data_IF_735140945157
#
_entry.id   IF_735140945157
#
_cell.length_a   1.000
_cell.length_b   1.000
_cell.length_c   1.000
_cell.angle_alpha   90.00
_cell.angle_beta   90.00
_cell.angle_gamma   90.00
#
_symmetry.space_group_name_H-M   'P 1'
#
loop_
_entity.id
_entity.type
_entity.pdbx_description
1 polymer ?
#
# COMPACT_ATOMS: atom_id res chain seq x y z
N UNK A 1 -13.81 6.00 9.06
CA UNK A 1 -12.87 6.60 7.91
C UNK A 1 -11.35 6.67 8.40
N UNK A 2 -10.53 7.01 7.53
CA UNK A 2 -9.25 7.72 8.32
C UNK A 2 -9.55 9.34 8.77
N UNK A 3 -8.66 9.71 9.89
CA UNK A 3 -8.45 11.16 10.10
C UNK A 3 -7.39 11.88 9.45
N UNK A 4 -6.49 11.46 8.41
CA UNK A 4 -5.65 12.26 7.62
C UNK A 4 -5.12 11.47 6.81
N UNK A 5 -4.11 12.04 5.70
CA UNK A 5 -3.86 11.19 4.55
C UNK A 5 -2.29 12.38 4.74
N UNK A 6 -1.41 11.61 4.27
CA UNK A 6 0.22 11.67 4.13
C UNK A 6 0.44 10.96 2.65
N UNK A 7 0.81 12.47 1.68
CA UNK A 7 1.33 12.00 0.50
C UNK A 7 2.72 12.10 0.42
N UNK A 8 3.85 11.36 0.20
CA UNK A 8 5.10 11.21 0.48
C UNK A 8 5.51 11.36 -1.19
N UNK A 9 6.13 11.78 -1.70
CA UNK A 9 6.28 11.78 -2.87
C UNK A 9 7.59 10.67 -3.35
N UNK A 10 7.68 9.66 -4.00
CA UNK A 10 8.61 9.10 -3.76
C UNK A 10 10.14 9.44 -5.27
N UNK A 11 10.55 10.39 -4.45
CA UNK A 11 11.79 11.19 -4.87
C UNK A 11 13.48 10.76 -4.45
N UNK A 12 14.37 10.69 -5.71
CA UNK A 12 15.60 10.06 -5.50
C UNK A 12 16.17 10.19 -4.01
N UNK A 13 15.97 11.47 -3.45
CA UNK A 13 16.58 11.49 -1.64
C UNK A 13 15.42 10.45 -1.15
N UNK A 14 14.39 10.57 -1.14
CA UNK A 14 13.08 9.40 -0.57
C UNK A 14 13.90 7.95 -1.06
N UNK A 15 13.84 7.32 -2.16
CA UNK A 15 14.17 6.43 -2.48
C UNK A 15 15.75 5.63 -1.77
N UNK A 16 16.60 6.55 -1.83
CA UNK A 16 17.79 6.46 -0.89
C UNK A 16 18.05 6.43 0.64
N UNK A 17 16.74 6.47 0.93
CA UNK A 17 16.92 6.65 2.44
C UNK A 17 17.21 5.04 2.89
N UNK A 18 18.25 4.55 4.11
CA UNK A 18 18.03 2.85 4.13
C UNK A 18 16.63 2.90 4.96
N UNK A 19 16.49 1.98 5.49
CA UNK A 19 15.24 1.07 6.09
C UNK A 19 15.08 1.71 7.93
N UNK A 20 16.56 1.62 8.42
CA UNK A 20 16.47 2.27 9.60
C UNK A 20 16.50 4.00 9.52
N UNK A 21 16.79 4.54 8.19
CA UNK A 21 16.51 6.34 8.41
C UNK A 21 14.62 6.19 8.65
N UNK A 22 14.46 5.45 7.36
CA UNK A 22 13.06 5.63 7.15
C UNK A 22 12.00 5.46 8.79
N UNK A 23 12.67 4.27 9.54
CA UNK A 23 11.97 4.25 10.52
C UNK A 23 11.97 5.69 11.69
N UNK A 24 13.36 5.99 11.60
CA UNK A 24 14.07 7.39 12.76
C UNK A 24 13.08 8.52 12.50
N UNK A 25 13.60 8.70 10.99
CA UNK A 25 13.07 10.26 10.33
C UNK A 25 11.61 10.12 9.87
N UNK A 26 11.26 9.01 9.16
CA UNK A 26 9.53 8.82 9.11
C UNK A 26 8.77 8.64 9.90
N UNK A 27 8.83 7.85 10.33
CA UNK A 27 7.66 7.02 11.35
C UNK A 27 8.01 7.70 12.50
N UNK A 28 9.04 7.73 13.01
CA UNK A 28 9.10 8.11 14.50
C UNK A 28 9.12 9.45 14.88
N UNK A 29 9.91 10.49 13.92
CA UNK A 29 10.24 11.79 13.97
C UNK A 29 9.06 12.60 13.34
N UNK A 30 8.58 12.35 12.38
CA UNK A 30 7.89 13.21 11.50
C UNK A 30 6.40 12.38 11.60
N UNK A 31 5.95 11.58 12.09
CA UNK A 31 4.48 10.94 12.11
C UNK A 31 4.33 10.54 13.47
N UNK A 32 5.40 10.18 14.32
CA UNK A 32 5.30 10.49 15.91
C UNK A 32 4.26 9.40 15.95
N UNK A 33 4.46 7.67 15.05
CA UNK A 33 3.70 6.29 15.10
C UNK A 33 3.42 5.61 16.30
N UNK A 34 2.49 5.21 16.94
CA UNK A 34 2.46 4.92 18.18
C UNK A 34 2.43 3.15 17.81
N UNK A 35 2.07 2.71 16.62
CA UNK A 35 1.36 1.51 15.86
C UNK A 35 1.67 1.36 14.07
N UNK A 36 2.21 0.11 13.59
CA UNK A 36 2.46 0.53 12.51
C UNK A 36 1.22 -0.30 11.60
N UNK A 37 0.43 -0.98 10.57
CA UNK A 37 -0.24 -1.79 10.23
C UNK A 37 0.06 -1.95 8.63
N UNK A 38 0.94 -3.32 8.15
CA UNK A 38 1.21 -3.20 6.78
C UNK A 38 0.80 -4.44 6.45
N UNK A 39 0.93 -4.59 4.86
CA UNK A 39 0.37 -6.16 4.39
C UNK A 39 1.67 -7.06 4.26
N UNK A 40 1.82 -8.09 4.44
CA UNK A 40 2.85 -9.18 4.36
C UNK A 40 3.81 -8.78 3.58
N UNK A 41 3.45 -8.19 1.98
CA UNK A 41 4.57 -7.66 0.97
C UNK A 41 5.07 -6.30 1.09
N UNK A 42 4.62 -5.75 2.16
CA UNK A 42 5.30 -4.36 2.53
C UNK A 42 6.93 -4.25 2.44
N UNK A 43 7.35 -3.59 1.63
CA UNK A 43 9.04 -3.31 1.71
C UNK A 43 8.98 -1.79 1.55
N UNK A 44 9.93 -1.50 2.26
CA UNK A 44 10.83 0.03 2.34
C UNK A 44 12.30 0.44 2.49
N UNK A 45 12.75 1.35 2.75
CA UNK A 45 13.94 1.49 2.43
C UNK A 45 15.09 1.35 0.87
N UNK A 46 15.95 2.07 0.86
CA UNK A 46 16.68 1.71 0.08
C UNK A 46 17.00 0.30 -0.69
N UNK A 47 16.75 -0.30 -2.17
CA UNK A 47 16.75 -1.59 -1.99
C UNK A 47 15.60 -2.73 -1.57
N UNK A 48 15.02 -1.80 -0.86
CA UNK A 48 14.09 -2.74 -0.34
C UNK A 48 14.57 -3.78 1.04
N UNK A 49 16.00 -3.04 1.46
CA UNK A 49 16.36 -3.29 2.74
C UNK A 49 15.55 -3.53 4.05
N UNK A 50 14.25 -2.88 4.09
CA UNK A 50 13.57 -3.04 4.80
C UNK A 50 11.83 -3.68 4.64
N UNK A 51 11.72 -5.03 5.52
CA UNK A 51 10.12 -5.91 5.13
C UNK A 51 9.45 -5.75 6.39
N UNK A 52 8.81 -6.65 6.77
CA UNK A 52 7.83 -6.98 7.73
C UNK A 52 8.75 -7.30 9.12
N UNK A 53 9.10 -8.41 8.60
CA UNK A 53 10.68 -8.48 9.92
C UNK A 53 11.40 -7.51 10.59
N UNK A 54 11.76 -7.01 9.92
CA UNK A 54 12.83 -5.84 10.00
C UNK A 54 11.62 -4.18 10.99
N UNK A 55 10.74 -4.74 9.91
CA UNK A 55 9.85 -3.45 11.00
C UNK A 55 9.08 -3.70 12.56
N UNK A 56 9.20 -5.19 12.74
CA UNK A 56 8.73 -5.65 13.72
C UNK A 56 9.72 -5.55 15.04
N UNK A 57 11.36 -5.63 14.27
CA UNK A 57 12.23 -5.67 15.60
C UNK A 57 12.51 -3.96 15.64
N UNK A 58 12.08 -3.23 14.48
CA UNK A 58 12.50 -1.70 14.34
C UNK A 58 11.50 -1.36 15.40
N UNK A 59 9.58 -1.79 15.77
CA UNK A 59 9.07 -1.55 16.58
C UNK A 59 9.25 -1.64 18.35
N UNK A 60 9.89 -3.11 18.41
CA UNK A 60 10.46 -3.44 19.49
C UNK A 60 11.82 -2.40 20.16
N UNK A 61 12.67 -2.43 19.43
CA UNK A 61 13.87 -1.06 19.61
C UNK A 61 13.26 0.37 19.87
N UNK A 62 12.05 0.92 19.43
CA UNK A 62 11.90 2.09 19.21
C UNK A 62 10.59 2.22 19.93
N UNK A 63 9.87 1.41 20.63
CA UNK A 63 8.53 1.44 21.22
C UNK A 63 7.67 1.67 20.79
N UNK A 64 6.93 0.83 19.25
CA UNK A 64 6.01 0.91 19.05
C UNK A 64 5.37 -0.10 18.26
N UNK A 65 4.33 -0.33 18.19
CA UNK A 65 3.41 -1.76 18.11
C UNK A 65 3.73 -1.90 16.69
N UNK A 66 3.73 -3.32 15.83
CA UNK A 66 3.22 -3.67 14.62
C UNK A 66 2.51 -4.99 14.29
N UNK A 67 1.89 -4.61 13.20
CA UNK A 67 0.42 -5.32 12.68
C UNK A 67 0.80 -5.96 11.35
N UNK A 68 1.23 -6.88 11.31
CA UNK A 68 1.46 -8.05 9.73
C UNK A 68 -0.38 -8.36 9.72
N UNK A 69 -0.98 -7.94 8.71
CA UNK A 69 -1.85 -8.47 7.68
C UNK A 69 -1.15 -9.47 6.67
N UNK A 70 -2.30 -10.63 7.01
CA UNK A 70 -2.13 -11.40 5.91
C UNK A 70 -2.68 -11.32 4.51
N UNK A 71 -2.06 -11.93 3.44
CA UNK A 71 -2.73 -11.57 2.08
C UNK A 71 -4.00 -12.16 2.15
N UNK A 72 -5.28 -11.43 1.85
CA UNK A 72 -6.10 -11.18 1.60
C UNK A 72 -7.04 -12.12 0.25
N UNK A 73 -7.36 -13.53 0.32
CA UNK A 73 -7.72 -14.66 -0.35
C UNK A 73 -9.21 -14.53 -0.70
N UNK A 74 -9.37 -14.72 -2.00
CA UNK A 74 -10.86 -14.80 -2.40
C UNK A 74 -11.59 -16.34 -2.06
N UNK A 75 -12.77 -16.39 -2.59
CA UNK A 75 -13.02 -17.92 -2.54
C UNK A 75 -12.34 -19.21 -3.42
N UNK A 76 -11.49 -18.49 -3.88
CA UNK A 76 -10.73 -19.30 -5.05
C UNK A 76 -9.54 -20.03 -4.52
N UNK A 77 -9.24 -19.10 -3.18
CA UNK A 77 -7.87 -19.06 -2.70
C UNK A 77 -6.75 -18.13 -3.09
N UNK A 78 -7.71 -17.57 -4.75
CA UNK A 78 -5.91 -16.69 -4.94
C UNK A 78 -6.10 -15.12 -4.41
N UNK A 79 -4.91 -14.54 -4.24
CA UNK A 79 -4.66 -13.76 -3.50
C UNK A 79 -5.30 -12.30 -4.56
N UNK A 80 -6.18 -11.89 -3.82
CA UNK A 80 -6.52 -10.06 -4.35
C UNK A 80 -5.46 -9.33 -4.29
N UNK A 81 -5.34 -8.85 -5.33
CA UNK A 81 -4.12 -7.86 -5.75
C UNK A 81 -4.48 -6.91 -6.84
N UNK A 82 -3.81 -5.82 -6.66
CA UNK A 82 -3.94 -4.69 -8.04
C UNK A 82 -3.37 -4.77 -9.15
N UNK A 83 -2.27 -5.95 -9.13
CA UNK A 83 -2.16 -6.69 -10.31
C UNK A 83 -3.28 -7.22 -11.38
N UNK A 84 -3.86 -8.28 -10.03
CA UNK A 84 -5.19 -8.93 -10.84
C UNK A 84 -5.99 -8.58 -11.11
N UNK A 85 -6.24 -7.26 -10.23
CA UNK A 85 -7.99 -6.65 -10.39
C UNK A 85 -7.23 -5.55 -11.86
N UNK A 86 -6.17 -5.06 -12.29
CA UNK A 86 -5.91 -4.60 -13.44
C UNK A 86 -5.76 -5.57 -14.58
N UNK A 87 -5.26 -6.81 -14.40
CA UNK A 87 -5.25 -7.51 -15.46
C UNK A 87 -7.22 -7.74 -15.32
N UNK A 88 -8.19 -8.13 -14.78
CA UNK A 88 -9.19 -8.77 -15.08
C UNK A 88 -10.17 -7.27 -15.68
N UNK A 89 -9.52 -5.63 -15.18
CA UNK A 89 -10.05 -4.19 -15.76
C UNK A 89 -9.80 -4.72 -17.41
N UNK A 90 -8.50 -4.96 -17.80
CA UNK A 90 -7.96 -4.98 -19.40
C UNK A 90 -8.34 -5.87 -20.14
N UNK A 91 -8.84 -6.66 -19.58
CA UNK A 91 -9.49 -7.94 -19.98
C UNK A 91 -11.10 -7.45 -20.04
N UNK A 92 -11.46 -6.64 -19.50
CA UNK A 92 -12.88 -6.36 -19.82
C UNK A 92 -13.74 -6.91 -18.50
N UNK A 93 -13.30 -8.29 -17.99
CA UNK A 93 -14.28 -8.85 -17.29
C UNK A 93 -14.28 -7.94 -15.21
N UNK A 94 -14.87 -6.96 -15.85
CA UNK A 94 -15.56 -5.93 -15.18
C UNK A 94 -16.68 -6.40 -13.51
N UNK A 95 -16.81 -7.67 -14.12
CA UNK A 95 -17.93 -8.44 -12.78
C UNK A 95 -17.28 -8.89 -12.09
N UNK A 96 -16.27 -9.55 -12.34
CA UNK A 96 -14.95 -10.16 -11.81
C UNK A 96 -14.21 -9.41 -10.91
N UNK A 97 -14.04 -8.29 -11.61
CA UNK A 97 -13.12 -6.80 -10.87
C UNK A 97 -13.87 -6.93 -9.76
N UNK A 98 -15.33 -6.01 -10.16
CA UNK A 98 -16.17 -5.81 -9.00
C UNK A 98 -16.43 -6.23 -8.00
N UNK A 99 -16.13 -7.95 -8.02
CA UNK A 99 -16.25 -8.78 -6.58
C UNK A 99 -15.10 -9.02 -6.05
N UNK A 100 -13.91 -8.51 -6.61
CA UNK A 100 -12.73 -8.51 -5.77
C UNK A 100 -12.65 -6.90 -5.13
N UNK A 101 -12.96 -6.02 -5.75
CA UNK A 101 -13.06 -4.86 -4.88
C UNK A 101 -13.88 -4.24 -4.06
N UNK A 102 -14.78 -5.29 -3.92
CA UNK A 102 -16.52 -4.80 -3.34
C UNK A 102 -17.16 -3.59 -3.48
N UNK A 103 -17.03 -3.18 -4.85
CA UNK A 103 -17.68 -2.25 -5.41
C UNK A 103 -17.35 -2.37 -7.04
N UNK A 104 -18.17 -1.55 -7.77
CA UNK A 104 -18.44 -1.41 -9.17
C UNK A 104 -17.28 -0.10 -9.61
N UNK A 105 -16.19 -0.93 -10.42
CA UNK A 105 -15.11 0.17 -10.86
C UNK A 105 -15.62 0.99 -11.82
N UNK A 106 -15.45 2.37 -11.27
CA UNK A 106 -15.89 3.64 -11.93
C UNK A 106 -14.68 4.69 -12.49
N UNK A 107 -14.89 5.56 -13.38
CA UNK A 107 -14.52 6.84 -14.08
C UNK A 107 -15.15 7.80 -13.95
N UNK A 108 -13.93 9.06 -13.65
CA UNK A 108 -14.78 10.61 -13.55
C UNK A 108 -14.02 11.09 -14.32
N UNK A 109 -14.52 11.95 -16.19
CA UNK A 109 -13.94 12.75 -16.32
C UNK A 109 -14.89 13.95 -16.98
N UNK A 110 -14.85 14.89 -17.11
CA UNK A 110 -15.24 16.02 -17.85
C UNK A 110 -16.18 15.40 -19.12
N UNK A 111 -17.18 15.64 -19.74
CA UNK A 111 -17.45 15.32 -21.16
C UNK A 111 -16.83 16.04 -22.20
N UNK A 112 -16.59 16.09 -22.85
CA UNK A 112 -15.81 16.99 -23.90
C UNK A 112 -16.66 16.72 -25.53
N UNK A 113 -16.37 17.54 -25.94
CA UNK A 113 -16.70 17.54 -27.58
C UNK A 113 -16.33 15.47 -28.58
N UNK A 114 -17.32 15.21 -29.75
CA UNK A 114 -17.28 14.12 -29.68
C UNK A 114 -17.35 14.01 -31.17
N UNK A 115 -16.60 13.13 -32.07
CA UNK A 115 -16.85 13.38 -33.79
C UNK A 115 -18.69 13.20 -33.65
N UNK A 116 -18.96 13.91 -34.65
CA UNK A 116 -20.42 13.77 -35.16
C UNK A 116 -20.42 13.15 -36.47
#
# INVERSE_FOLDING_TARGET
GFAALVEQPFTRAFAALSAEAFVTDVLENRLGISHAVTGFDFHFGKDRQGGPAFLMAAGERHGFGVTLVDAFRDKGAEVVSSSRIRALLSEGEVAEAAGLLGYRFTVESEVIGGQQ
#
